data_IF_656064815617
#
_entry.id   IF_656064815617
#
_cell.length_a   1.000
_cell.length_b   1.000
_cell.length_c   1.000
_cell.angle_alpha   90.00
_cell.angle_beta   90.00
_cell.angle_gamma   90.00
#
_symmetry.space_group_name_H-M   'P 1'
#
loop_
_entity.id
_entity.type
_entity.pdbx_description
1 polymer ?
#
# COMPACT_ATOMS: atom_id res chain seq x y z
N UNK A 1 4.17 10.88 -32.94
CA UNK A 1 6.04 10.97 -33.06
C UNK A 1 6.27 11.89 -31.47
N UNK A 2 6.25 10.81 -30.36
CA UNK A 2 6.56 10.92 -28.88
C UNK A 2 7.09 10.16 -28.24
N UNK A 3 7.61 8.85 -29.09
CA UNK A 3 8.72 8.63 -28.56
C UNK A 3 9.86 8.73 -28.51
N UNK A 4 10.50 8.54 -27.36
CA UNK A 4 12.20 9.28 -26.88
C UNK A 4 11.91 10.38 -26.59
N UNK A 5 11.85 11.03 -25.62
CA UNK A 5 12.81 12.15 -24.78
C UNK A 5 13.09 11.35 -23.31
N UNK A 6 14.48 10.70 -23.62
CA UNK A 6 14.81 9.88 -22.52
C UNK A 6 15.92 10.89 -22.10
N UNK A 7 16.01 11.79 -20.71
CA UNK A 7 17.48 12.13 -19.87
C UNK A 7 18.20 11.02 -19.26
N UNK A 8 19.39 10.46 -19.74
CA UNK A 8 20.27 9.95 -19.22
C UNK A 8 20.23 9.77 -17.81
N UNK A 9 20.28 8.87 -16.98
CA UNK A 9 21.56 8.67 -15.88
C UNK A 9 21.42 7.12 -15.58
N UNK A 10 22.45 6.33 -15.52
CA UNK A 10 22.65 5.09 -15.15
C UNK A 10 22.73 4.61 -13.61
N UNK A 11 22.30 3.48 -13.87
CA UNK A 11 23.40 2.51 -12.55
C UNK A 11 22.99 1.54 -13.49
N UNK A 12 24.07 0.66 -14.17
CA UNK A 12 24.21 -0.48 -14.43
C UNK A 12 24.80 -1.33 -13.42
N UNK A 13 24.15 -2.61 -12.94
CA UNK A 13 25.01 -3.84 -12.59
C UNK A 13 26.16 -4.11 -13.92
N UNK A 14 27.57 -3.58 -13.34
CA UNK A 14 27.96 -4.32 -14.23
C UNK A 14 28.24 -5.65 -14.68
N UNK A 15 27.61 -5.81 -16.34
CA UNK A 15 28.65 -7.17 -16.80
C UNK A 15 29.37 -5.86 -17.66
N UNK A 16 30.41 -6.04 -17.51
CA UNK A 16 31.42 -5.84 -18.76
C UNK A 16 31.53 -6.63 -19.87
N UNK A 17 30.62 -5.29 -20.69
CA UNK A 17 31.06 -6.03 -22.04
C UNK A 17 32.22 -4.56 -22.51
N UNK A 18 33.34 -5.07 -22.58
CA UNK A 18 34.78 -4.37 -23.47
C UNK A 18 34.26 -4.41 -24.83
N UNK A 19 33.67 -3.23 -25.42
CA UNK A 19 33.62 -3.27 -27.25
C UNK A 19 35.21 -3.40 -27.47
N UNK A 20 35.07 -4.61 -27.94
CA UNK A 20 36.34 -5.07 -29.49
C UNK A 20 35.44 -4.72 -30.72
N UNK A 21 35.74 -3.30 -31.34
CA UNK A 21 35.75 -3.09 -32.78
C UNK A 21 36.65 -4.37 -33.44
N UNK A 22 35.86 -5.80 -33.80
CA UNK A 22 36.37 -6.23 -35.10
C UNK A 22 35.11 -6.64 -35.89
N UNK A 23 35.13 -5.91 -37.31
CA UNK A 23 34.39 -6.55 -37.92
C UNK A 23 34.27 -8.08 -38.13
N UNK A 24 33.56 -8.88 -36.94
CA UNK A 24 33.11 -9.95 -36.86
C UNK A 24 31.95 -10.26 -38.13
N UNK A 25 32.14 -11.27 -39.06
CA UNK A 25 30.86 -11.87 -39.77
C UNK A 25 29.81 -12.12 -39.00
N UNK A 26 28.84 -11.05 -38.76
CA UNK A 26 27.29 -11.96 -38.39
C UNK A 26 26.91 -12.38 -38.67
N UNK A 27 27.15 -13.97 -37.85
CA UNK A 27 25.80 -14.47 -38.82
C UNK A 27 24.48 -14.43 -38.41
N UNK A 28 23.71 -14.62 -39.35
CA UNK A 28 21.91 -14.17 -39.67
C UNK A 28 21.68 -14.79 -38.08
N UNK A 29 20.98 -14.85 -36.95
CA UNK A 29 20.72 -15.15 -36.06
C UNK A 29 19.41 -14.96 -36.01
N UNK A 30 18.39 -16.14 -36.32
CA UNK A 30 17.20 -15.56 -36.32
C UNK A 30 16.27 -15.77 -34.85
N UNK A 31 15.88 -14.67 -34.47
CA UNK A 31 15.60 -14.51 -32.82
C UNK A 31 14.23 -14.40 -32.76
N UNK A 32 13.45 -14.79 -33.87
CA UNK A 32 11.66 -15.13 -33.86
C UNK A 32 11.28 -15.56 -32.88
N UNK A 33 11.63 -16.88 -32.48
CA UNK A 33 11.60 -17.81 -31.75
C UNK A 33 12.07 -17.82 -30.34
N UNK A 34 12.94 -16.53 -29.80
CA UNK A 34 13.51 -16.52 -28.75
C UNK A 34 12.38 -15.35 -27.78
N UNK A 35 12.23 -14.42 -29.07
CA UNK A 35 11.46 -13.38 -28.92
C UNK A 35 10.00 -13.79 -28.17
N UNK A 36 9.43 -15.29 -28.51
CA UNK A 36 8.32 -15.27 -28.39
C UNK A 36 8.04 -15.15 -26.84
N UNK A 37 6.62 -14.19 -26.18
CA UNK A 37 6.46 -13.98 -24.33
C UNK A 37 6.57 -12.66 -24.47
N UNK A 38 5.49 -12.45 -23.22
CA UNK A 38 5.86 -10.89 -22.60
C UNK A 38 6.81 -10.78 -21.70
N UNK A 39 7.27 -9.16 -22.52
CA UNK A 39 8.51 -8.77 -21.94
C UNK A 39 8.02 -6.78 -21.56
N UNK A 40 8.66 -7.01 -20.57
CA UNK A 40 8.46 -5.51 -19.55
C UNK A 40 9.26 -4.66 -19.14
N UNK A 41 9.57 -3.44 -19.56
CA UNK A 41 9.80 -2.19 -19.50
C UNK A 41 9.91 -0.64 -18.79
N UNK A 42 10.66 -0.30 -18.00
CA UNK A 42 9.94 0.46 -16.96
C UNK A 42 11.38 1.40 -16.71
N UNK A 43 11.08 2.80 -17.31
CA UNK A 43 12.27 3.88 -17.19
C UNK A 43 12.00 5.55 -17.37
N UNK A 44 12.76 5.96 -16.31
CA UNK A 44 11.84 6.87 -16.48
C UNK A 44 10.77 8.05 -16.48
N UNK A 45 9.28 7.16 -16.10
CA UNK A 45 8.78 8.08 -16.53
C UNK A 45 7.75 6.82 -17.75
N UNK A 46 8.61 5.88 -18.27
CA UNK A 46 7.94 5.23 -19.50
C UNK A 46 8.04 3.88 -18.90
N UNK A 47 6.71 3.39 -19.27
CA UNK A 47 6.60 2.05 -19.34
C UNK A 47 6.11 1.35 -19.94
N UNK A 48 6.45 0.02 -20.38
CA UNK A 48 5.77 -0.54 -21.30
C UNK A 48 5.81 -2.16 -21.27
N UNK A 49 4.91 -3.09 -21.56
CA UNK A 49 4.94 -4.00 -22.37
C UNK A 49 4.37 -4.56 -23.19
N UNK A 50 5.10 -5.87 -23.91
CA UNK A 50 5.04 -6.51 -25.06
C UNK A 50 4.32 -8.07 -25.29
N UNK A 51 3.69 -8.33 -25.55
CA UNK A 51 2.96 -9.34 -25.69
C UNK A 51 3.58 -9.83 -26.64
N UNK A 52 4.43 -10.63 -27.26
CA UNK A 52 5.04 -10.90 -28.74
C UNK A 52 5.06 -12.68 -28.76
N UNK A 53 4.15 -12.61 -29.92
CA UNK A 53 3.40 -14.09 -30.35
C UNK A 53 4.42 -14.71 -31.20
N UNK A 54 4.74 -15.98 -31.96
CA UNK A 54 5.77 -16.99 -32.39
C UNK A 54 5.46 -16.65 -34.32
N UNK A 55 4.55 -16.23 -34.66
CA UNK A 55 4.19 -15.21 -35.59
C UNK A 55 5.08 -14.08 -36.33
N UNK A 56 5.49 -13.48 -35.22
CA UNK A 56 5.88 -11.81 -35.18
C UNK A 56 4.51 -10.88 -34.98
N UNK A 57 3.53 -11.37 -34.54
CA UNK A 57 2.81 -10.28 -33.78
C UNK A 57 2.91 -9.80 -32.96
N UNK A 58 2.69 -8.49 -32.32
CA UNK A 58 2.95 -8.33 -31.01
C UNK A 58 1.92 -7.29 -30.56
N UNK A 59 1.32 -7.26 -29.27
CA UNK A 59 0.41 -6.17 -28.55
C UNK A 59 1.30 -5.10 -27.26
N UNK A 60 1.76 -4.12 -27.70
CA UNK A 60 1.46 -3.25 -26.50
C UNK A 60 0.52 -2.47 -26.25
N UNK A 61 1.17 -2.49 -24.48
CA UNK A 61 0.56 -1.57 -23.66
C UNK A 61 1.53 -0.88 -22.67
N UNK A 62 0.87 0.18 -22.45
CA UNK A 62 2.09 1.16 -21.84
C UNK A 62 1.74 2.70 -21.41
N UNK A 63 2.42 3.28 -20.45
CA UNK A 63 2.50 4.57 -20.18
C UNK A 63 3.46 5.44 -20.65
N UNK A 64 3.42 6.85 -20.90
CA UNK A 64 4.05 7.31 -21.02
C UNK A 64 3.69 8.87 -20.66
N UNK A 65 4.61 9.90 -20.09
CA UNK A 65 4.13 11.30 -19.36
C UNK A 65 2.66 11.22 -19.27
N UNK A 66 2.29 10.16 -18.12
CA UNK A 66 0.81 10.13 -17.91
C UNK A 66 -0.40 9.81 -18.73
N UNK A 67 -0.19 9.25 -20.27
CA UNK A 67 -0.94 8.97 -21.05
C UNK A 67 -0.98 7.46 -21.48
N UNK A 68 -1.71 6.76 -20.97
CA UNK A 68 -1.79 5.38 -21.08
C UNK A 68 -2.55 4.70 -22.33
N UNK A 69 -2.12 4.01 -23.23
CA UNK A 69 -2.12 3.23 -24.34
C UNK A 69 -2.89 2.00 -23.54
N UNK A 70 -3.48 0.85 -24.61
CA UNK A 70 -3.89 -0.34 -24.40
C UNK A 70 -4.30 -1.17 -25.96
N UNK A 71 -3.74 -2.78 -25.82
CA UNK A 71 -4.00 -3.19 -26.80
C UNK A 71 -3.00 -2.83 -28.40
N UNK A 72 -2.36 -2.33 -28.45
CA UNK A 72 -1.84 -1.51 -29.25
C UNK A 72 -1.07 -2.93 -30.58
N UNK A 73 -2.12 -2.88 -31.24
CA UNK A 73 -1.39 -4.43 -31.94
C UNK A 73 -0.27 -4.05 -33.14
N UNK A 74 0.37 -4.83 -33.05
CA UNK A 74 1.87 -4.16 -34.45
C UNK A 74 2.11 -5.41 -34.38
N UNK A 75 3.70 -5.83 -35.64
CA UNK A 75 4.41 -6.36 -36.14
C UNK A 75 5.98 -6.23 -35.95
N UNK A 76 6.58 -7.35 -34.99
CA UNK A 76 7.85 -7.36 -34.86
C UNK A 76 8.80 -8.55 -35.66
N UNK A 77 10.32 -7.13 -36.28
CA UNK A 77 10.66 -8.17 -36.98
C UNK A 77 12.09 -8.00 -36.59
N UNK A 78 12.90 -9.10 -36.82
CA UNK A 78 14.30 -8.30 -36.24
C UNK A 78 14.85 -9.53 -37.39
N UNK A 79 16.05 -8.43 -37.72
CA UNK A 79 17.29 -9.07 -39.41
C UNK A 79 18.38 -8.40 -39.04
N UNK A 80 19.50 -9.17 -39.12
CA UNK A 80 20.83 -8.27 -38.77
C UNK A 80 21.22 -7.62 -37.39
N UNK A 81 20.57 -8.01 -36.32
CA UNK A 81 20.76 -7.19 -35.07
C UNK A 81 19.82 -6.14 -34.99
N UNK A 82 18.85 -5.68 -36.01
CA UNK A 82 18.20 -4.84 -36.20
C UNK A 82 16.73 -5.11 -35.61
N UNK A 83 16.35 -4.11 -35.26
CA UNK A 83 14.39 -4.38 -34.99
C UNK A 83 13.79 -3.47 -35.74
N UNK A 84 12.82 -3.65 -36.05
CA UNK A 84 11.78 -3.00 -36.91
C UNK A 84 10.17 -3.62 -36.04
N UNK A 85 9.69 -2.58 -35.45
CA UNK A 85 8.29 -2.43 -34.84
C UNK A 85 7.04 -1.76 -35.77
N UNK A 86 6.11 -1.84 -36.09
CA UNK A 86 5.66 -1.71 -36.78
C UNK A 86 3.83 -1.23 -36.10
N UNK A 87 3.39 -0.91 -35.39
CA UNK A 87 1.80 -0.37 -34.86
C UNK A 87 0.76 -0.24 -35.77
N UNK A 88 -0.60 -0.51 -35.38
CA UNK A 88 -1.73 -0.15 -35.59
C UNK A 88 -2.22 1.44 -35.83
N UNK A 89 -1.19 2.02 -34.40
CA UNK A 89 -1.47 3.17 -34.38
C UNK A 89 -0.97 4.38 -35.19
N UNK A 90 -0.19 3.37 -36.59
CA UNK A 90 1.06 4.65 -36.63
C UNK A 90 2.48 4.63 -36.92
N UNK A 91 2.36 4.29 -35.42
CA UNK A 91 4.25 4.30 -34.21
C UNK A 91 5.18 3.13 -34.71
N UNK A 92 6.26 3.70 -35.22
CA UNK A 92 6.59 2.46 -35.88
C UNK A 92 8.53 2.56 -35.19
N UNK A 93 9.35 1.69 -34.71
CA UNK A 93 10.47 1.60 -34.42
C UNK A 93 11.28 1.20 -35.41
N UNK A 94 12.66 1.26 -35.36
CA UNK A 94 13.66 0.46 -36.23
C UNK A 94 15.32 1.03 -35.34
N UNK A 95 15.65 0.21 -34.88
CA UNK A 95 17.06 0.75 -34.17
C UNK A 95 17.78 -0.72 -34.28
N UNK A 96 18.86 -0.47 -33.45
CA UNK A 96 20.12 -2.02 -33.46
C UNK A 96 19.24 -2.84 -31.90
N UNK A 97 19.20 -4.05 -31.79
CA UNK A 97 18.71 -4.97 -31.49
C UNK A 97 19.94 -5.76 -30.77
N UNK A 98 19.76 -6.04 -29.17
CA UNK A 98 20.96 -6.64 -28.54
C UNK A 98 20.03 -7.85 -27.68
N UNK A 99 20.15 -9.13 -27.69
CA UNK A 99 19.14 -9.89 -27.08
C UNK A 99 20.53 -10.86 -26.01
N UNK A 100 19.78 -11.12 -24.46
CA UNK A 100 20.31 -12.46 -23.74
C UNK A 100 18.86 -13.33 -23.96
N UNK A 101 19.29 -13.98 -24.74
CA UNK A 101 17.73 -15.37 -24.84
C UNK A 101 17.21 -15.49 -23.43
N UNK A 102 15.63 -15.49 -23.49
CA UNK A 102 15.11 -15.94 -22.51
C UNK A 102 15.34 -15.20 -21.06
N UNK A 103 16.22 -14.02 -21.20
CA UNK A 103 16.29 -13.48 -20.31
C UNK A 103 16.14 -11.48 -20.60
N UNK A 104 16.49 -11.14 -21.17
CA UNK A 104 16.06 -9.77 -21.84
C UNK A 104 16.82 -9.30 -22.86
N UNK A 105 16.06 -8.60 -23.63
CA UNK A 105 16.51 -8.00 -25.07
C UNK A 105 16.73 -5.99 -24.62
N UNK A 106 17.11 -5.37 -25.42
CA UNK A 106 17.73 -4.05 -25.83
C UNK A 106 17.89 -3.51 -27.00
N UNK A 107 16.83 -2.60 -26.84
CA UNK A 107 16.44 -1.44 -28.54
C UNK A 107 17.61 -0.36 -28.21
N UNK A 108 17.65 -0.22 -29.24
CA UNK A 108 18.88 1.57 -29.12
C UNK A 108 18.15 2.05 -30.51
N UNK A 109 18.01 3.32 -30.25
CA UNK A 109 17.47 4.71 -31.08
C UNK A 109 18.59 4.72 -32.20
N UNK A 110 18.50 6.07 -32.83
CA UNK A 110 19.67 6.56 -33.87
C UNK A 110 20.59 7.26 -32.73
N UNK A 111 20.17 7.90 -31.71
CA UNK A 111 21.15 8.78 -30.62
C UNK A 111 21.80 7.61 -30.16
N UNK A 112 21.08 6.87 -29.89
CA UNK A 112 22.02 5.61 -29.08
C UNK A 112 21.71 5.26 -27.05
N UNK A 113 20.46 6.00 -27.03
CA UNK A 113 19.60 5.66 -26.14
C UNK A 113 18.84 4.43 -25.96
N UNK A 114 19.04 4.03 -24.95
CA UNK A 114 18.78 2.21 -24.92
C UNK A 114 17.42 1.99 -24.23
N UNK A 115 16.65 1.29 -24.37
CA UNK A 115 15.19 0.73 -23.58
C UNK A 115 15.67 -0.84 -23.34
N UNK A 116 15.42 -1.20 -22.52
CA UNK A 116 15.65 -2.87 -21.92
C UNK A 116 14.58 -3.54 -21.53
N UNK A 117 14.15 -5.03 -21.95
CA UNK A 117 12.67 -4.95 -21.89
C UNK A 117 13.41 -6.38 -21.17
N UNK A 118 12.62 -6.75 -20.08
CA UNK A 118 13.00 -7.83 -19.24
C UNK A 118 11.81 -9.18 -19.40
N UNK A 119 12.20 -10.13 -19.30
CA UNK A 119 11.18 -11.35 -19.83
C UNK A 119 10.45 -11.72 -18.74
N UNK A 120 9.24 -11.43 -18.86
CA UNK A 120 8.11 -12.18 -18.10
C UNK A 120 7.47 -13.42 -17.74
N UNK A 121 8.02 -14.44 -16.74
CA UNK A 121 7.71 -15.92 -17.07
C UNK A 121 6.24 -15.82 -16.58
N UNK A 122 5.59 -15.32 -15.61
CA UNK A 122 4.90 -15.37 -15.02
C UNK A 122 3.84 -14.16 -15.53
N UNK A 123 2.47 -14.33 -15.91
CA UNK A 123 1.17 -13.30 -15.70
C UNK A 123 0.53 -13.26 -14.44
N UNK A 124 0.73 -11.94 -13.42
CA UNK A 124 0.31 -12.03 -12.13
C UNK A 124 -0.84 -11.39 -12.16
N UNK A 125 -1.90 -11.47 -13.63
CA UNK A 125 -3.16 -10.74 -13.42
C UNK A 125 -4.04 -11.58 -12.62
N UNK A 126 -4.13 -12.73 -12.14
CA UNK A 126 -4.71 -13.45 -11.09
C UNK A 126 -4.19 -13.36 -9.70
N UNK A 127 -2.92 -13.25 -9.21
CA UNK A 127 -2.03 -13.44 -8.22
C UNK A 127 -2.59 -12.03 -7.62
N UNK A 128 -2.19 -10.94 -7.99
CA UNK A 128 -2.31 -9.76 -7.29
C UNK A 128 -4.12 -9.40 -7.05
N UNK A 129 -5.13 -10.13 -7.70
CA UNK A 129 -6.41 -10.21 -7.01
C UNK A 129 -6.73 -10.20 -5.86
N UNK A 130 -7.00 -9.90 -4.71
CA UNK A 130 -7.38 -9.04 -3.59
C UNK A 130 -6.92 -8.16 -2.83
N UNK A 131 -6.53 -7.95 -1.70
CA UNK A 131 -6.54 -7.12 -0.22
C UNK A 131 -4.94 -7.01 -0.36
N UNK A 132 -4.29 -5.73 -0.10
CA UNK A 132 -3.21 -5.89 0.03
C UNK A 132 -2.80 -4.48 1.19
N UNK A 133 -2.26 -4.91 2.35
CA UNK A 133 -1.99 -3.55 3.23
C UNK A 133 -0.65 -3.38 2.77
N UNK A 134 0.11 -2.29 2.83
CA UNK A 134 1.15 -1.47 3.20
C UNK A 134 1.78 -2.43 4.35
N UNK A 135 3.02 -2.57 4.30
CA UNK A 135 3.34 -3.60 5.19
C UNK A 135 5.04 -2.51 5.30
N UNK A 136 4.67 -1.74 6.02
CA UNK A 136 5.66 -0.92 7.00
C UNK A 136 5.73 -1.23 8.45
N UNK A 137 4.80 -2.24 9.10
CA UNK A 137 4.72 -2.49 10.41
C UNK A 137 5.51 -3.49 10.60
N UNK A 138 6.22 -4.13 9.42
CA UNK A 138 7.65 -5.01 10.12
C UNK A 138 8.82 -4.60 10.05
N UNK A 139 9.10 -3.46 9.75
CA UNK A 139 10.37 -2.50 10.15
C UNK A 139 10.20 -1.52 11.36
N UNK A 140 9.04 -1.39 12.17
CA UNK A 140 8.37 0.00 13.25
C UNK A 140 8.35 1.21 12.77
N UNK A 141 8.17 1.12 11.17
CA UNK A 141 8.10 2.63 10.67
C UNK A 141 6.32 2.63 9.85
N UNK A 142 5.35 2.60 10.74
CA UNK A 142 4.37 2.47 10.26
C UNK A 142 4.23 4.10 9.36
N UNK A 143 4.60 4.55 8.44
CA UNK A 143 4.27 5.98 7.63
C UNK A 143 2.46 5.29 7.33
N UNK A 144 1.68 6.18 6.86
CA UNK A 144 0.55 6.07 6.96
C UNK A 144 0.03 4.51 6.16
N UNK A 145 -1.04 4.18 6.32
CA UNK A 145 -1.74 2.84 6.18
C UNK A 145 -2.34 3.02 5.18
N UNK A 146 -1.99 2.29 4.08
CA UNK A 146 -2.67 1.86 2.84
C UNK A 146 -3.03 0.94 2.61
N UNK A 147 -3.93 0.76 1.80
CA UNK A 147 -4.59 -0.46 1.54
C UNK A 147 -5.20 -0.36 -0.08
N UNK A 148 -4.82 -1.09 -0.72
CA UNK A 148 -4.75 -1.78 -2.14
C UNK A 148 -5.57 -2.71 -2.23
N UNK A 149 -6.94 -2.62 -2.59
CA UNK A 149 -7.83 -3.58 -2.88
C UNK A 149 -7.97 -4.28 -4.74
N UNK A 150 -7.55 -5.27 -5.34
CA UNK A 150 -7.20 -5.36 -6.63
C UNK A 150 -8.69 -6.24 -6.84
N UNK A 151 -9.66 -6.06 -7.57
CA UNK A 151 -10.69 -6.53 -7.64
C UNK A 151 -10.77 -7.47 -8.98
N UNK A 152 -11.25 -8.56 -9.40
CA UNK A 152 -11.02 -9.10 -10.74
C UNK A 152 -11.70 -8.44 -12.38
N UNK A 153 -12.34 -7.12 -11.73
CA UNK A 153 -13.27 -6.63 -12.65
C UNK A 153 -12.55 -5.86 -13.16
N UNK A 154 -11.53 -5.60 -13.24
CA UNK A 154 -10.36 -4.61 -13.69
C UNK A 154 -10.64 -3.34 -13.15
N UNK A 155 -10.76 -3.32 -11.92
CA UNK A 155 -10.61 -2.05 -10.76
C UNK A 155 -10.09 -2.32 -9.45
N UNK A 156 -9.13 -1.22 -9.21
CA UNK A 156 -8.70 -0.61 -7.30
C UNK A 156 -9.42 -0.01 -6.86
N UNK A 157 -9.38 -0.61 -5.74
CA UNK A 157 -9.84 0.57 -4.66
C UNK A 157 -8.22 0.47 -3.94
N UNK A 158 -8.00 2.04 -3.42
CA UNK A 158 -7.20 2.26 -2.39
C UNK A 158 -7.86 2.95 -1.44
N UNK A 159 -7.37 2.33 -0.67
CA UNK A 159 -8.13 3.25 1.08
C UNK A 159 -6.81 4.17 1.83
N UNK A 160 -6.72 4.77 1.68
CA UNK A 160 -5.70 5.78 2.66
C UNK A 160 -6.40 6.21 4.24
N UNK A 161 -5.49 6.81 5.00
CA UNK A 161 -6.59 7.01 6.63
C UNK A 161 -6.28 8.72 5.84
N UNK A 162 -8.06 9.01 6.67
CA UNK A 162 -8.17 10.97 6.07
C UNK A 162 -7.24 11.60 7.09
N UNK A 163 -7.07 12.45 6.61
CA UNK A 163 -6.74 13.76 7.80
C UNK A 163 -6.94 14.21 8.64
N UNK A 164 -7.00 14.93 9.59
CA UNK A 164 -7.75 15.36 10.69
C UNK A 164 -9.09 15.93 11.30
N UNK A 165 -9.25 16.36 9.61
CA UNK A 165 -10.31 16.88 9.27
C UNK A 165 -11.18 16.39 8.05
N UNK A 166 -12.25 15.48 8.39
CA UNK A 166 -13.06 15.03 7.25
C UNK A 166 -13.58 13.52 7.31
N UNK A 167 -13.66 12.47 6.13
CA UNK A 167 -14.05 11.66 6.83
C UNK A 167 -12.85 10.58 6.79
N UNK A 168 -13.18 9.80 7.66
CA UNK A 168 -12.08 8.75 8.58
C UNK A 168 -10.98 8.42 7.46
N UNK A 169 -11.58 7.77 6.49
CA UNK A 169 -11.02 7.00 5.23
C UNK A 169 -11.62 7.54 3.81
N UNK A 170 -10.09 7.75 3.21
CA UNK A 170 -10.88 8.45 1.72
C UNK A 170 -9.89 7.02 0.96
N UNK A 171 -11.21 6.82 0.60
CA UNK A 171 -11.19 5.78 -0.58
C UNK A 171 -11.44 6.53 -2.08
N UNK A 172 -10.32 5.99 -3.42
CA UNK A 172 -10.56 6.01 -4.57
C UNK A 172 -10.43 4.85 -5.17
N UNK A 173 -11.55 4.89 -6.08
CA UNK A 173 -11.44 3.94 -7.12
C UNK A 173 -10.41 3.93 -8.22
N UNK A 174 -9.88 3.25 -8.82
CA UNK A 174 -8.78 3.22 -9.88
C UNK A 174 -9.45 2.14 -11.20
N UNK A 175 -9.46 2.35 -12.51
CA UNK A 175 -9.38 1.41 -13.49
C UNK A 175 -7.78 0.97 -13.55
N UNK A 176 -7.47 -0.62 -13.59
CA UNK A 176 -6.20 -0.97 -14.03
C UNK A 176 -6.27 -2.15 -14.84
N UNK A 177 -4.87 -2.42 -15.28
CA UNK A 177 -5.23 -3.44 -16.07
C UNK A 177 -3.15 -4.25 -15.86
N UNK A 178 -3.06 -4.96 -15.92
CA UNK A 178 -2.32 -6.36 -15.89
C UNK A 178 -1.65 -6.74 -17.11
N UNK A 179 -0.07 -6.49 -17.61
CA UNK A 179 0.42 -7.16 -18.62
C UNK A 179 1.82 -7.90 -18.07
N UNK A 180 1.31 -9.43 -17.84
CA UNK A 180 3.19 -9.80 -17.40
C UNK A 180 2.70 -9.52 -15.74
N UNK A 181 4.30 -8.67 -15.08
CA UNK A 181 4.45 -7.98 -14.07
C UNK A 181 4.10 -6.70 -14.26
N UNK A 182 3.50 -5.99 -15.54
CA UNK A 182 3.28 -4.37 -15.62
C UNK A 182 2.20 -4.41 -15.02
N UNK A 183 1.50 -3.09 -14.17
CA UNK A 183 0.57 -2.90 -13.42
C UNK A 183 0.54 -1.64 -13.89
N UNK A 184 -0.56 -1.40 -14.72
CA UNK A 184 -0.86 0.36 -15.02
C UNK A 184 -2.35 0.87 -14.36
N UNK A 185 -2.45 1.78 -14.45
CA UNK A 185 -3.90 2.50 -13.55
C UNK A 185 -3.53 3.91 -14.10
N UNK A 186 -4.93 4.12 -14.34
CA UNK A 186 -5.44 6.09 -14.50
C UNK A 186 -5.11 6.94 -13.59
N UNK A 187 -4.22 6.51 -12.78
CA UNK A 187 -3.87 7.15 -11.51
C UNK A 187 -4.75 8.81 -11.60
N UNK A 188 -4.06 9.37 -10.20
CA UNK A 188 -4.51 10.78 -9.64
C UNK A 188 -4.49 11.83 -11.00
N UNK A 189 -2.90 11.96 -11.12
CA UNK A 189 -2.25 12.97 -12.33
C UNK A 189 -1.91 12.47 -13.24
N UNK A 190 -2.98 11.59 -13.78
CA UNK A 190 -2.46 10.77 -15.04
C UNK A 190 -2.27 9.18 -15.22
N UNK A 191 -1.96 8.74 -16.15
CA UNK A 191 -1.76 7.05 -15.46
C UNK A 191 -0.21 7.48 -15.32
N UNK A 192 -0.44 5.74 -14.53
CA UNK A 192 0.98 5.42 -13.90
C UNK A 192 1.36 3.98 -14.13
N UNK A 193 2.41 3.39 -14.00
CA UNK A 193 3.05 2.14 -14.04
C UNK A 193 3.96 1.44 -13.18
N UNK A 194 3.27 0.25 -12.76
CA UNK A 194 4.42 -0.16 -11.42
C UNK A 194 4.82 -1.43 -11.73
N UNK A 195 5.72 -1.69 -11.90
CA UNK A 195 6.68 -3.65 -12.18
C UNK A 195 6.17 -3.74 -10.70
N UNK A 196 5.49 -5.62 -10.64
CA UNK A 196 5.47 -5.98 -9.54
C UNK A 196 6.34 -7.57 -9.73
N UNK A 197 6.32 -7.45 -8.36
CA UNK A 197 6.80 -9.05 -7.50
C UNK A 197 6.26 -9.78 -6.42
N UNK A 198 5.50 -10.70 -7.16
CA UNK A 198 4.59 -11.27 -6.10
C UNK A 198 5.69 -12.76 -5.43
N UNK A 199 5.87 -12.88 -4.33
CA UNK A 199 5.91 -13.52 -3.36
C UNK A 199 5.09 -14.84 -2.61
N UNK A 200 5.19 -15.34 -2.97
CA UNK A 200 4.11 -16.33 -2.39
C UNK A 200 4.79 -17.26 -0.46
N UNK A 201 3.93 -17.23 0.44
CA UNK A 201 4.56 -17.77 1.85
C UNK A 201 5.98 -16.85 2.30
N UNK A 202 6.16 -15.37 1.50
CA UNK A 202 6.99 -15.13 1.68
C UNK A 202 7.62 -14.39 3.49
N UNK A 203 6.57 -14.57 4.53
CA UNK A 203 6.33 -14.45 5.87
C UNK A 203 5.56 -15.54 6.33
N UNK A 204 5.87 -15.55 7.93
CA UNK A 204 4.79 -16.62 8.40
C UNK A 204 3.09 -15.66 8.37
N UNK A 205 3.06 -14.53 7.87
CA UNK A 205 2.35 -13.47 7.72
C UNK A 205 1.34 -13.78 5.89
N UNK A 206 2.08 -14.48 5.45
CA UNK A 206 1.67 -15.04 3.92
C UNK A 206 2.39 -14.34 2.72
N UNK A 207 1.47 -14.30 1.93
CA UNK A 207 2.23 -13.46 0.38
C UNK A 207 2.55 -11.93 0.39
N UNK A 208 3.59 -11.83 -0.08
CA UNK A 208 4.15 -10.12 -0.38
C UNK A 208 3.63 -9.92 -1.52
N UNK A 209 3.39 -8.84 -1.83
CA UNK A 209 3.09 -7.97 -3.10
C UNK A 209 4.10 -6.94 -3.13
N UNK A 210 5.64 -6.75 -3.96
CA UNK A 210 6.37 -5.84 -3.65
C UNK A 210 5.92 -4.84 -5.33
N UNK A 211 5.43 -3.46 -5.04
CA UNK A 211 5.32 -2.73 -6.24
C UNK A 211 6.82 -1.60 -6.52
N UNK A 212 7.10 -1.73 -7.37
CA UNK A 212 7.96 -1.04 -7.59
C UNK A 212 7.85 0.30 -9.67
N UNK A 213 7.87 1.81 -8.43
CA UNK A 213 7.05 2.06 -9.34
C UNK A 213 8.07 3.94 -9.57
N UNK A 214 8.10 4.82 -10.69
CA UNK A 214 8.67 5.86 -10.49
C UNK A 214 7.37 7.15 -10.34
N UNK A 215 8.04 8.19 -9.61
CA UNK A 215 6.72 9.15 -8.79
C UNK A 215 8.09 10.57 -9.46
N UNK A 216 7.57 11.42 -9.89
CA UNK A 216 8.11 12.99 -9.96
C UNK A 216 8.06 13.88 -8.56
N UNK A 217 9.30 13.80 -8.37
CA UNK A 217 9.95 14.98 -7.14
C UNK A 217 10.14 16.27 -7.90
N UNK A 218 9.32 17.11 -7.85
CA UNK A 218 9.33 18.44 -8.35
C UNK A 218 9.98 17.74 -10.03
N UNK A 219 11.17 17.73 -10.32
CA UNK A 219 11.94 17.90 -11.82
C UNK A 219 12.67 16.52 -11.83
N UNK A 220 12.63 15.51 -11.05
CA UNK A 220 13.52 14.79 -10.71
C UNK A 220 12.63 13.13 -10.81
N UNK A 221 12.59 12.04 -11.74
CA UNK A 221 11.84 10.80 -11.17
C UNK A 221 13.00 10.19 -10.17
N UNK A 222 12.31 9.44 -9.14
CA UNK A 222 12.33 8.99 -7.99
C UNK A 222 11.79 7.68 -8.16
N UNK A 223 12.65 6.29 -7.90
CA UNK A 223 11.80 5.27 -7.85
C UNK A 223 11.52 4.96 -6.47
N UNK A 224 10.29 4.31 -6.90
CA UNK A 224 9.41 4.06 -5.30
C UNK A 224 9.44 2.45 -5.05
N UNK A 225 9.87 1.74 -3.81
CA UNK A 225 9.39 0.46 -4.19
C UNK A 225 8.17 0.40 -2.14
N UNK A 226 7.52 -0.46 -3.01
CA UNK A 226 6.69 -0.33 -1.65
C UNK A 226 6.66 -2.00 -1.31
N UNK A 227 6.18 -2.47 -0.63
CA UNK A 227 6.17 -3.98 0.04
C UNK A 227 4.38 -4.06 0.17
N UNK A 228 3.72 -4.95 0.24
CA UNK A 228 2.55 -5.21 1.02
C UNK A 228 2.30 -7.01 1.27
N UNK A 229 1.45 -6.63 2.14
CA UNK A 229 0.93 -8.03 2.83
C UNK A 229 -0.51 -8.22 2.49
N UNK A 230 -0.47 -9.87 2.30
CA UNK A 230 -1.96 -9.94 1.22
C UNK A 230 -2.64 -10.19 2.93
N UNK A 231 -3.71 -9.61 2.93
CA UNK A 231 -4.74 -10.13 3.86
C UNK A 231 -6.17 -10.10 3.33
N UNK A 232 -7.17 -10.97 4.57
CA UNK A 232 -8.32 -11.43 4.09
C UNK A 232 -9.73 -9.90 3.95
N UNK A 233 -10.45 -9.92 2.98
CA UNK A 233 -10.75 -9.44 2.13
C UNK A 233 -11.90 -8.93 3.09
N UNK A 234 -12.69 -9.67 3.78
CA UNK A 234 -13.63 -9.59 5.24
C UNK A 234 -12.90 -10.08 6.28
N UNK A 235 -13.31 -9.33 7.57
CA UNK A 235 -12.98 -9.60 8.69
C UNK A 235 -14.09 -11.21 9.09
N UNK A 236 -13.25 -12.14 9.85
CA UNK A 236 -13.93 -13.08 10.62
C UNK A 236 -13.76 -12.95 12.13
N UNK A 237 -14.89 -11.74 12.59
CA UNK A 237 -14.51 -12.19 13.89
C UNK A 237 -15.28 -12.22 14.78
N UNK A 238 -16.27 -12.93 14.72
CA UNK A 238 -17.41 -13.17 15.58
C UNK A 238 -16.94 -14.77 15.88
N UNK A 239 -17.07 -14.65 17.79
CA UNK A 239 -16.61 -15.82 18.33
C UNK A 239 -14.78 -15.88 18.23
N UNK A 240 -14.42 -14.86 18.21
CA UNK A 240 -12.63 -14.74 18.12
C UNK A 240 -12.14 -14.29 19.47
N UNK A 241 -11.51 -14.70 19.82
CA UNK A 241 -10.63 -14.47 21.13
C UNK A 241 -8.85 -13.72 20.46
N UNK A 242 -8.87 -12.46 21.20
CA UNK A 242 -7.86 -12.02 20.28
C UNK A 242 -6.66 -11.64 21.90
N UNK A 243 -5.00 -11.68 22.04
CA UNK A 243 -4.26 -11.35 22.91
C UNK A 243 -3.40 -10.31 22.63
N UNK A 244 -3.55 -9.26 22.92
CA UNK A 244 -2.43 -8.39 22.89
C UNK A 244 -1.08 -8.70 22.69
N UNK A 245 -0.79 -7.75 21.41
CA UNK A 245 0.61 -8.29 20.86
C UNK A 245 1.48 -6.69 20.97
N UNK A 246 1.15 -5.65 19.77
CA UNK A 246 2.25 -4.77 20.37
C UNK A 246 1.66 -3.46 19.41
N UNK A 247 2.10 -2.59 19.89
CA UNK A 247 1.38 -1.26 19.02
C UNK A 247 2.33 -0.19 18.53
N UNK A 248 2.25 0.18 16.98
CA UNK A 248 3.12 1.03 16.83
C UNK A 248 2.33 2.49 16.57
N UNK A 249 3.11 3.67 16.33
CA UNK A 249 2.87 4.87 16.51
C UNK A 249 3.49 5.56 14.91
N UNK A 250 2.98 6.21 14.37
CA UNK A 250 3.18 6.65 13.30
C UNK A 250 3.04 8.37 13.60
N UNK A 251 3.66 9.03 12.42
CA UNK A 251 3.04 10.92 12.16
C UNK A 251 2.64 11.43 13.64
N UNK A 252 3.08 11.53 15.06
CA UNK A 252 3.16 11.68 16.12
C UNK A 252 3.47 13.26 16.16
N UNK A 253 2.40 13.88 16.23
CA UNK A 253 2.59 15.67 15.98
C UNK A 253 1.29 16.11 16.62
N UNK A 254 2.12 17.18 17.52
CA UNK A 254 1.13 17.85 18.14
C UNK A 254 1.86 19.05 19.35
N UNK A 255 0.97 19.56 20.07
CA UNK A 255 1.80 20.42 21.43
C UNK A 255 2.72 19.86 21.90
N UNK A 256 3.99 20.13 22.54
CA UNK A 256 4.35 19.62 23.48
C UNK A 256 4.05 19.71 24.76
N UNK A 257 3.08 19.53 25.30
CA UNK A 257 2.21 19.43 26.60
C UNK A 257 1.90 18.06 27.12
N UNK A 258 2.28 17.78 28.45
CA UNK A 258 1.64 16.43 28.52
C UNK A 258 0.02 16.42 29.11
N UNK A 259 -0.66 15.10 29.02
CA UNK A 259 -1.63 15.12 29.36
C UNK A 259 -1.94 13.62 29.99
N UNK A 260 -2.57 14.07 31.56
CA UNK A 260 -2.93 13.03 32.28
C UNK A 260 -4.03 11.97 31.95
N UNK A 261 -4.26 10.92 31.91
CA UNK A 261 -5.85 10.58 30.99
C UNK A 261 -5.85 8.98 31.91
N UNK A 262 -6.67 8.47 33.01
CA UNK A 262 -6.59 7.75 34.22
C UNK A 262 -5.10 7.03 34.55
N UNK A 263 -4.41 8.83 34.53
CA UNK A 263 -3.17 8.41 35.77
C UNK A 263 -2.19 7.98 35.03
N UNK A 264 -2.39 7.86 33.39
CA UNK A 264 -1.33 8.08 32.63
C UNK A 264 -0.95 9.20 31.83
N UNK A 265 0.28 9.55 31.81
CA UNK A 265 0.06 10.68 31.61
C UNK A 265 1.47 10.53 30.22
N UNK A 266 1.40 11.22 28.99
CA UNK A 266 1.37 11.45 27.65
C UNK A 266 1.63 12.35 27.18
N UNK A 267 2.42 12.76 25.93
CA UNK A 267 2.68 13.64 24.93
C UNK A 267 2.35 13.22 23.91
N UNK A 268 1.85 14.36 23.13
CA UNK A 268 1.53 13.50 21.60
C UNK A 268 3.05 14.11 20.94
N UNK A 269 3.56 14.74 20.39
CA UNK A 269 4.30 15.29 19.84
C UNK A 269 5.54 14.61 20.70
N UNK A 270 5.59 13.67 21.76
CA UNK A 270 7.08 13.00 21.80
C UNK A 270 6.52 11.49 22.33
N UNK A 271 4.84 11.13 21.34
CA UNK A 271 5.08 9.94 21.62
C UNK A 271 5.75 8.37 20.56
N UNK A 272 5.99 7.37 21.39
CA UNK A 272 7.01 6.60 20.50
C UNK A 272 6.46 5.33 20.84
N UNK A 273 6.23 4.11 19.69
CA UNK A 273 5.77 3.08 19.88
C UNK A 273 6.14 2.17 20.85
N UNK A 274 7.51 2.46 21.49
CA UNK A 274 8.20 1.35 22.30
C UNK A 274 7.39 1.72 24.09
N UNK A 275 7.50 3.43 24.40
CA UNK A 275 6.74 3.81 25.51
C UNK A 275 5.49 3.29 25.41
N UNK A 276 4.78 3.37 24.54
CA UNK A 276 3.40 3.18 24.42
C UNK A 276 2.84 1.61 24.05
N UNK A 277 3.76 0.72 23.95
CA UNK A 277 3.92 -0.14 23.84
C UNK A 277 4.33 -1.36 25.29
N UNK A 278 4.96 -0.71 26.04
CA UNK A 278 5.09 -0.92 27.28
C UNK A 278 3.75 -0.55 28.12
N UNK A 279 3.15 0.31 28.19
CA UNK A 279 2.59 0.80 28.76
C UNK A 279 1.36 -0.16 28.87
N UNK A 280 0.53 -0.13 27.63
CA UNK A 280 -0.42 -1.19 27.21
C UNK A 280 -0.20 -2.36 27.62
N UNK A 281 0.72 -2.96 27.70
CA UNK A 281 1.50 -5.11 28.04
C UNK A 281 0.56 -5.14 29.76
N UNK A 282 0.53 -3.98 29.83
CA UNK A 282 -0.18 -3.78 31.34
C UNK A 282 -1.45 -3.14 31.75
N UNK A 283 -1.88 -2.83 30.54
CA UNK A 283 -3.38 -2.03 30.41
C UNK A 283 -4.38 -3.27 29.82
N UNK A 284 -3.68 -3.33 28.59
CA UNK A 284 -5.05 -3.65 27.38
C UNK A 284 -4.00 -5.16 27.23
N UNK A 285 -5.07 -5.97 27.77
CA UNK A 285 -4.87 -7.94 27.41
C UNK A 285 -5.53 -8.48 26.59
N UNK A 286 -6.86 -8.66 26.16
CA UNK A 286 -7.40 -9.23 24.91
C UNK A 286 -8.19 -7.95 24.48
N UNK A 287 -9.05 -8.26 23.26
CA UNK A 287 -10.16 -8.22 22.60
C UNK A 287 -10.74 -9.46 22.35
N UNK A 288 -12.41 -9.40 22.56
CA UNK A 288 -13.04 -10.35 22.06
C UNK A 288 -14.33 -9.99 21.88
N UNK A 289 -14.81 -10.95 20.36
CA UNK A 289 -15.96 -10.53 19.45
C UNK A 289 -16.81 -11.30 19.58
N UNK A 290 -17.70 -10.78 20.66
CA UNK A 290 -19.13 -11.62 20.66
C UNK A 290 -19.80 -11.94 19.40
N UNK A 291 -21.02 -12.54 19.23
CA UNK A 291 -21.60 -12.87 17.96
C UNK A 291 -22.58 -11.57 17.51
N UNK A 292 -23.22 -10.67 18.52
CA UNK A 292 -23.77 -9.75 18.22
C UNK A 292 -23.26 -8.37 18.57
N UNK A 293 -22.10 -8.22 17.54
CA UNK A 293 -21.33 -6.86 17.04
C UNK A 293 -21.19 -6.02 18.48
N UNK A 294 -20.50 -6.72 19.32
CA UNK A 294 -20.13 -6.70 20.43
C UNK A 294 -18.26 -7.01 20.53
N UNK A 295 -17.89 -5.40 20.72
CA UNK A 295 -16.56 -5.64 20.78
C UNK A 295 -16.15 -5.65 22.38
N UNK A 296 -15.33 -7.02 23.42
CA UNK A 296 -14.92 -6.82 24.70
C UNK A 296 -13.98 -6.08 24.70
N UNK A 297 -13.76 -5.60 25.35
CA UNK A 297 -12.28 -5.20 25.75
C UNK A 297 -11.62 -5.76 27.08
N UNK A 298 -10.45 -6.36 27.63
CA UNK A 298 -10.39 -6.75 28.58
C UNK A 298 -8.86 -5.71 29.39
N UNK A 299 -9.19 -5.46 30.25
CA UNK A 299 -7.89 -4.81 30.59
C UNK A 299 -7.47 -5.21 32.01
N UNK A 300 -6.50 -4.98 32.36
CA UNK A 300 -5.28 -5.75 33.57
C UNK A 300 -5.26 -4.36 34.16
N UNK A 301 -5.75 -4.27 35.61
CA UNK A 301 -5.72 -3.27 36.53
C UNK A 301 -5.55 -3.52 37.67
N UNK A 302 -4.94 -3.28 38.53
CA UNK A 302 -4.12 -3.74 40.09
C UNK A 302 -4.43 -5.50 40.12
N UNK A 303 -3.84 -6.58 39.98
CA UNK A 303 -4.29 -7.42 39.63
C UNK A 303 -5.63 -8.02 39.85
N UNK A 304 -7.05 -6.91 38.64
CA UNK A 304 -8.18 -7.65 38.46
C UNK A 304 -8.20 -7.19 36.93
N UNK A 305 -9.40 -8.36 36.37
CA UNK A 305 -9.61 -8.13 34.66
C UNK A 305 -10.79 -6.74 35.14
N UNK A 306 -10.59 -6.01 33.99
CA UNK A 306 -11.96 -5.34 33.89
C UNK A 306 -11.91 -5.29 32.89
N UNK A 307 -13.49 -5.75 32.75
CA UNK A 307 -13.96 -5.97 30.76
C UNK A 307 -15.06 -5.06 30.37
N UNK A 308 -14.59 -4.59 29.37
CA UNK A 308 -15.48 -3.20 28.59
C UNK A 308 -16.26 -3.64 27.34
N UNK A 309 -17.68 -3.85 27.33
CA UNK A 309 -17.98 -4.16 26.10
C UNK A 309 -18.81 -2.68 25.64
N UNK A 310 -18.38 -2.82 24.17
CA UNK A 310 -18.75 -1.88 23.28
C UNK A 310 -19.64 -2.10 21.65
N UNK A 311 -20.32 -1.56 22.03
CA UNK A 311 -21.07 -1.87 20.30
C UNK A 311 -20.11 -1.30 19.32
N UNK A 312 -20.52 -2.55 17.95
CA UNK A 312 -19.53 -2.29 17.13
C UNK A 312 -20.39 -2.30 15.40
N UNK A 313 -20.26 -1.62 14.77
CA UNK A 313 -20.57 -1.84 13.40
C UNK A 313 -19.66 -2.20 12.84
N UNK A 314 -19.61 -3.11 11.72
CA UNK A 314 -18.44 -3.64 10.69
C UNK A 314 -18.84 -3.43 9.65
N UNK A 315 -18.33 -2.93 8.51
CA UNK A 315 -18.75 -2.80 7.35
C UNK A 315 -17.54 -2.91 6.62
N UNK A 316 -17.23 -4.15 6.20
CA UNK A 316 -16.00 -4.29 5.12
C UNK A 316 -14.58 -4.48 6.79
N UNK A 317 -13.96 -3.76 6.07
CA UNK A 317 -12.77 -3.75 7.06
C UNK A 317 -12.86 -2.32 8.08
N UNK A 318 -14.20 -1.33 7.49
CA UNK A 318 -13.95 -0.42 8.46
C UNK A 318 -15.32 -0.48 9.51
N UNK A 319 -14.82 -0.66 10.80
CA UNK A 319 -15.07 -1.05 12.28
C UNK A 319 -15.55 0.35 13.11
N UNK A 320 -16.74 0.54 13.56
CA UNK A 320 -17.53 1.43 14.49
C UNK A 320 -17.38 1.18 15.33
N UNK A 321 -16.88 1.66 16.48
CA UNK A 321 -17.31 1.54 17.78
C UNK A 321 -18.16 2.62 18.35
N UNK A 322 -19.39 1.91 18.85
CA UNK A 322 -20.51 2.99 19.27
C UNK A 322 -20.33 3.34 20.37
N UNK A 323 -19.53 4.39 21.00
CA UNK A 323 -19.28 4.95 21.93
C UNK A 323 -20.28 5.72 22.21
N UNK A 324 -21.15 6.64 21.23
CA UNK A 324 -21.95 7.36 21.26
C UNK A 324 -23.58 6.57 22.01
N UNK A 325 -23.48 5.62 21.71
CA UNK A 325 -24.74 4.46 22.44
C UNK A 325 -24.75 3.89 23.75
N UNK A 326 -23.73 3.85 24.29
CA UNK A 326 -23.03 3.87 25.64
C UNK A 326 -22.84 5.10 26.62
N UNK A 327 -22.70 6.57 25.94
CA UNK A 327 -22.97 7.49 26.79
C UNK A 327 -22.89 8.60 25.88
N UNK A 328 -24.09 9.18 25.87
CA UNK A 328 -24.30 10.62 24.64
C UNK A 328 -23.14 11.59 24.89
N UNK A 329 -22.32 11.44 26.17
CA UNK A 329 -21.51 12.93 26.08
C UNK A 329 -20.12 12.11 25.02
N UNK A 330 -19.94 10.50 24.44
CA UNK A 330 -18.89 10.09 23.99
C UNK A 330 -19.22 10.14 22.40
N UNK A 331 -18.66 10.31 21.91
CA UNK A 331 -17.88 10.48 20.62
C UNK A 331 -17.34 8.86 19.39
N UNK A 332 -18.26 8.58 18.54
CA UNK A 332 -17.85 6.75 17.64
C UNK A 332 -16.70 7.10 17.28
N UNK A 333 -15.88 6.07 17.85
CA UNK A 333 -14.10 5.63 17.31
C UNK A 333 -14.22 4.76 16.07
N UNK A 334 -13.79 5.49 15.12
CA UNK A 334 -13.58 4.37 13.83
C UNK A 334 -12.35 4.02 13.65
N UNK A 335 -12.04 2.64 13.21
CA UNK A 335 -11.09 1.81 12.55
C UNK A 335 -10.89 0.83 11.67
N UNK A 336 -9.81 1.05 11.22
CA UNK A 336 -9.88 0.15 10.15
C UNK A 336 -8.82 -1.04 10.71
N UNK A 337 -9.78 -2.28 10.21
CA UNK A 337 -8.89 -3.80 11.28
C UNK A 337 -9.29 -4.69 9.50
N UNK A 338 -8.13 -5.56 9.84
CA UNK A 338 -8.11 -6.45 8.85
C UNK A 338 -6.94 -8.23 9.87
N UNK A 339 -7.58 -8.80 9.05
CA UNK A 339 -6.50 -9.88 9.39
C UNK A 339 -5.73 -10.82 8.45
N UNK A 340 -5.01 -11.25 8.70
CA UNK A 340 -3.85 -12.43 8.19
C UNK A 340 -4.72 -13.17 7.89
N UNK A 341 -3.77 -13.80 6.23
CA UNK A 341 -4.86 -15.05 5.50
C UNK A 341 -5.18 -16.29 6.49
N UNK A 342 -4.42 -16.34 7.56
CA UNK A 342 -4.78 -17.83 8.35
C UNK A 342 -5.66 -17.02 9.67
N UNK A 343 -5.90 -16.19 9.84
CA UNK A 343 -6.77 -15.47 10.97
C UNK A 343 -5.77 -14.93 12.07
N UNK A 344 -4.33 -15.52 12.53
CA UNK A 344 -3.56 -15.74 13.08
C UNK A 344 -3.20 -14.50 13.95
N UNK A 345 -3.39 -13.41 13.56
CA UNK A 345 -3.47 -11.61 13.71
C UNK A 345 -4.45 -10.96 13.27
N UNK A 346 -4.95 -10.07 14.30
CA UNK A 346 -5.62 -9.21 13.94
C UNK A 346 -5.17 -7.14 13.80
N UNK A 347 -4.89 -6.72 13.11
CA UNK A 347 -4.98 -5.21 13.10
C UNK A 347 -5.34 -4.27 13.16
N UNK A 348 -5.69 -3.46 14.16
CA UNK A 348 -6.40 -2.96 14.40
C UNK A 348 -5.48 -0.98 14.43
N UNK A 349 -6.20 -0.40 13.29
CA UNK A 349 -5.28 0.99 12.90
C UNK A 349 -6.77 2.17 13.30
N UNK A 350 -5.82 2.83 14.27
CA UNK A 350 -6.97 3.91 14.31
C UNK A 350 -5.99 5.64 13.94
N UNK A 351 -6.75 5.96 13.12
CA UNK A 351 -6.23 7.36 12.60
C UNK A 351 -6.16 8.32 13.67
N UNK A 352 -5.70 9.57 13.12
CA UNK A 352 -6.04 10.65 14.28
C UNK A 352 -7.31 11.05 14.87
N UNK A 353 -7.98 10.80 13.92
CA UNK A 353 -9.66 11.66 13.98
C UNK A 353 -10.14 10.51 15.59
N UNK A 354 -10.00 9.29 15.20
CA UNK A 354 -10.34 8.20 15.98
C UNK A 354 -9.56 8.41 17.07
N UNK A 355 -8.46 8.50 17.05
CA UNK A 355 -7.34 8.54 18.24
C UNK A 355 -7.76 9.74 19.45
N UNK A 356 -8.10 11.23 19.16
CA UNK A 356 -8.68 12.53 19.13
C UNK A 356 -10.03 12.35 20.02
N UNK A 357 -10.95 11.22 19.78
CA UNK A 357 -12.05 11.21 19.86
C UNK A 357 -12.11 9.88 20.82
N UNK A 358 -11.22 9.04 20.87
CA UNK A 358 -10.99 7.75 22.01
C UNK A 358 -10.10 8.38 23.23
N UNK A 359 -9.61 9.45 22.95
CA UNK A 359 -8.73 10.00 24.22
C UNK A 359 -9.67 11.01 25.27
N UNK A 360 -10.48 11.60 24.23
CA UNK A 360 -11.23 12.64 24.72
C UNK A 360 -11.84 11.59 25.52
N UNK A 361 -12.86 11.27 24.70
CA UNK A 361 -14.15 9.88 25.68
C UNK A 361 -12.95 9.73 27.21
N UNK A 362 -11.84 9.15 26.48
CA UNK A 362 -11.81 8.67 27.95
C UNK A 362 -11.08 9.43 29.06
N UNK A 363 -10.90 10.84 28.39
CA UNK A 363 -10.42 12.22 29.61
C UNK A 363 -12.08 12.13 30.33
N UNK A 364 -13.61 12.05 29.50
CA UNK A 364 -14.57 12.29 29.93
C UNK A 364 -14.66 11.93 31.14
N UNK A 365 -15.03 10.25 31.10
CA UNK A 365 -15.07 9.13 31.31
C UNK A 365 -14.28 9.65 32.97
N UNK A 366 -13.02 9.94 32.77
CA UNK A 366 -12.11 10.00 34.11
C UNK A 366 -12.53 11.32 34.83
N UNK A 367 -12.84 12.40 34.19
CA UNK A 367 -12.83 14.04 35.22
C UNK A 367 -14.57 13.37 35.61
N UNK A 368 -15.84 13.01 34.48
CA UNK A 368 -17.04 12.49 35.30
C UNK A 368 -16.86 12.04 36.73
N UNK A 369 -15.62 10.67 36.63
CA UNK A 369 -15.64 9.42 38.22
C UNK A 369 -15.07 10.57 39.37
N UNK A 370 -14.23 11.30 38.99
CA UNK A 370 -13.83 12.40 39.78
C UNK A 370 -14.96 13.50 40.54
N UNK A 371 -15.95 13.44 39.59
CA UNK A 371 -17.46 14.32 40.03
C UNK A 371 -16.52 16.15 39.13
N UNK A 372 -15.86 16.07 38.84
CA UNK A 372 -15.23 17.75 37.93
C UNK A 372 -16.18 18.08 36.82
N UNK A 373 -16.40 16.87 36.33
CA UNK A 373 -17.50 17.71 34.90
C UNK A 373 -19.12 16.32 35.09
N UNK A 374 -19.87 17.38 34.84
CA UNK A 374 -21.30 16.53 34.78
C UNK A 374 -21.04 16.27 33.00
N UNK A 375 -21.25 14.99 32.86
CA UNK A 375 -21.36 14.46 31.68
C UNK A 375 -22.80 15.35 30.68
N UNK A 376 -23.71 15.80 31.42
CA UNK A 376 -24.89 16.12 30.46
C UNK A 376 -24.36 17.71 30.16
N UNK A 377 -23.45 18.37 30.79
CA UNK A 377 -22.68 19.96 30.12
C UNK A 377 -22.02 19.52 28.72
N UNK A 378 -22.59 19.87 28.14
CA UNK A 378 -22.58 19.78 26.40
C UNK A 378 -21.03 20.44 25.97
N UNK A 379 -21.35 21.66 26.80
CA UNK A 379 -20.26 22.68 26.54
C UNK A 379 -18.67 22.46 27.39
N UNK A 380 -18.86 22.20 28.61
CA UNK A 380 -17.90 21.18 29.49
C UNK A 380 -17.30 19.89 28.53
N UNK A 381 -18.40 18.90 28.07
CA UNK A 381 -18.03 17.86 27.37
C UNK A 381 -16.77 18.58 25.94
N UNK A 382 -17.91 19.45 24.78
CA UNK A 382 -17.25 19.95 23.78
C UNK A 382 -15.97 20.64 23.77
N UNK A 383 -15.75 21.28 24.97
CA UNK A 383 -14.26 21.61 25.22
C UNK A 383 -13.63 21.00 25.81
N UNK A 384 -13.65 19.46 25.97
CA UNK A 384 -12.53 18.60 26.24
C UNK A 384 -12.23 17.55 24.61
N UNK A 385 -13.24 17.35 23.49
CA UNK A 385 -12.82 17.78 22.62
C UNK A 385 -12.16 18.13 21.73
N UNK A 386 -12.71 19.47 22.04
CA UNK A 386 -11.77 20.79 21.34
C UNK A 386 -10.18 20.77 21.81
N UNK A 387 -9.98 21.02 23.12
CA UNK A 387 -8.50 20.86 23.44
C UNK A 387 -8.05 19.55 22.92
N UNK A 388 -8.53 18.59 23.00
CA UNK A 388 -7.76 17.27 22.23
C UNK A 388 -7.32 17.63 20.87
N UNK A 389 -8.29 17.96 20.27
CA UNK A 389 -7.98 18.64 18.54
C UNK A 389 -7.27 19.42 18.50
N UNK A 390 -7.31 20.36 19.68
CA UNK A 390 -5.95 21.53 19.56
C UNK A 390 -4.94 20.78 20.20
N UNK A 391 -4.93 19.87 20.82
CA UNK A 391 -3.31 19.93 21.24
C UNK A 391 -2.31 18.56 20.09
N UNK A 392 -3.28 17.42 19.64
CA UNK A 392 -2.98 16.58 18.48
C UNK A 392 -3.11 17.35 16.70
N UNK A 393 -1.51 17.20 16.18
CA UNK A 393 -1.94 17.65 15.11
C UNK A 393 -2.22 16.60 13.87
N UNK A 394 -1.39 15.21 14.42
CA UNK A 394 -1.53 14.07 13.91
C UNK A 394 -0.96 12.92 14.27
N UNK A 395 -1.44 11.71 14.20
CA UNK A 395 -0.97 10.48 15.35
C UNK A 395 -2.12 9.24 14.30
N UNK A 396 -1.19 8.00 14.29
CA UNK A 396 -1.75 7.02 13.66
C UNK A 396 -1.30 6.03 14.55
N UNK A 397 -2.32 5.00 15.39
CA UNK A 397 -1.99 3.63 16.01
C UNK A 397 -2.06 2.87 14.81
N UNK A 398 -1.40 1.73 15.16
CA UNK A 398 -1.71 0.20 14.84
C UNK A 398 -1.29 -0.51 15.90
N UNK A 399 -2.28 -0.99 16.37
CA UNK A 399 -2.45 -2.09 17.39
C UNK A 399 -2.47 -3.75 16.30
N UNK A 400 -1.73 -4.48 16.83
CA UNK A 400 -1.38 -6.08 16.40
C UNK A 400 -2.50 -7.18 18.06
N UNK A 401 -2.86 -8.06 17.48
CA UNK A 401 -3.75 -8.83 18.45
C UNK A 401 -2.78 -10.35 17.85
N UNK A 402 -3.06 -11.12 18.26
CA UNK A 402 -2.69 -12.67 18.15
C UNK A 402 -3.96 -13.75 18.37
N UNK A 403 -4.30 -14.52 17.74
CA UNK A 403 -5.11 -15.14 18.23
C UNK A 403 -4.90 -15.95 19.61
N UNK A 404 -5.83 -16.61 20.20
CA UNK A 404 -5.87 -17.52 21.32
C UNK A 404 -5.85 -19.14 20.68
#
# INVERSE_FOLDING_TARGET
>A
MKFFRIWAIALVAALGFSSCENEQNWIDVDYSNDLEGTWTCMKDGYAEALIIRANGSVVSAGVEDGEMWKDVEGTIKVTNNKMTMTFKDGDNFEGRFEMIAGVAFSIFNEEGDRLTYQYCANDLSEEIVGMWVYNNTASGKTEDMFIHTIKEDGTALLTGAASKTGNYFVQRKLDYMVVGNLYLTDGINGAEATLLTYTPDATELGDILTMKGFYMDGDKTVEKIASFLRVKQSLDLPGKDYEYDAVYVSNAKGKDEEVTIMGYTFNTAKMDGKSLDKMLRFLLFAVQFSGDNVIKYIYHYNDTYIEFDAPVVVMDNQVTIKMSEMDAAYRDVDMFMFQDADCTQLHMYMPTHSFINYFANMEIASLAATGEIDKTDSEAVEAIFKRMDERVESINLSFVFKAK
#
